data_IF_284848591917
#
_entry.id   IF_284848591917
#
_cell.length_a   1.000
_cell.length_b   1.000
_cell.length_c   1.000
_cell.angle_alpha   90.00
_cell.angle_beta   90.00
_cell.angle_gamma   90.00
#
_symmetry.space_group_name_H-M   'P 1'
#
loop_
_entity.id
_entity.type
_entity.pdbx_description
1 polymer ?
#
# COMPACT_ATOMS: atom_id res chain seq x y z
N UNK A 1 3.95 13.38 8.06
CA UNK A 1 3.38 12.46 8.74
C UNK A 1 2.11 12.33 8.21
N UNK A 2 1.61 11.92 7.30
CA UNK A 2 0.31 11.32 6.80
C UNK A 2 -0.41 10.77 8.40
N UNK A 3 -1.41 10.53 8.70
CA UNK A 3 -2.03 9.72 9.32
C UNK A 3 -3.06 8.68 8.59
N UNK A 4 -2.14 7.27 8.60
CA UNK A 4 -2.76 6.26 8.05
C UNK A 4 -3.83 5.67 8.52
N UNK A 5 -4.24 5.87 9.80
CA UNK A 5 -5.31 5.44 10.63
C UNK A 5 -6.49 6.53 10.68
N UNK A 6 -7.48 5.65 10.29
CA UNK A 6 -8.20 6.15 10.17
C UNK A 6 -9.11 7.01 8.51
N UNK A 7 -7.92 6.88 7.89
CA UNK A 7 -7.85 7.10 6.22
C UNK A 7 -7.44 5.84 5.63
N UNK A 8 -8.29 4.93 5.41
CA UNK A 8 -7.98 3.82 4.04
C UNK A 8 -7.78 4.03 3.03
N UNK A 9 -7.09 3.06 2.24
CA UNK A 9 -7.03 3.50 0.74
C UNK A 9 -8.50 3.22 0.11
N UNK A 10 -9.45 3.21 0.07
CA UNK A 10 -10.46 3.02 -0.13
C UNK A 10 -11.12 4.38 0.04
N UNK A 11 -10.56 5.48 0.64
CA UNK A 11 -11.30 6.67 0.53
C UNK A 11 -11.17 7.76 -0.39
N UNK A 12 -9.73 6.99 -1.76
CA UNK A 12 -9.20 7.68 -2.34
C UNK A 12 -9.02 7.12 -3.76
N UNK A 13 -9.98 5.88 -3.74
CA UNK A 13 -9.97 4.94 -4.92
C UNK A 13 -10.50 5.61 -5.81
N UNK A 14 -11.77 6.95 -6.64
CA UNK A 14 -11.62 7.58 -7.71
C UNK A 14 -10.45 8.17 -8.05
N UNK A 15 -9.94 9.02 -6.96
CA UNK A 15 -9.04 9.58 -7.51
C UNK A 15 -7.35 8.82 -8.35
N UNK A 16 -7.34 7.87 -7.79
CA UNK A 16 -6.50 7.17 -8.09
C UNK A 16 -6.73 6.23 -9.53
N UNK A 17 -7.87 5.95 -9.60
CA UNK A 17 -8.61 5.50 -10.83
C UNK A 17 -8.21 6.74 -12.29
N UNK A 18 -8.50 7.77 -11.69
CA UNK A 18 -8.27 8.65 -12.18
C UNK A 18 -7.03 8.95 -12.79
N UNK A 19 -6.33 8.82 -11.95
CA UNK A 19 -4.60 9.09 -12.19
C UNK A 19 -3.74 8.33 -13.36
N UNK A 20 -4.75 6.70 -12.84
CA UNK A 20 -3.84 5.67 -13.48
C UNK A 20 -4.57 6.18 -15.37
N UNK A 21 -6.19 6.43 -15.21
CA UNK A 21 -6.93 6.91 -16.57
C UNK A 21 -5.49 7.98 -17.27
N UNK A 22 -5.52 8.74 -16.52
CA UNK A 22 -4.72 10.11 -17.15
C UNK A 22 -2.77 9.56 -17.35
N UNK A 23 -2.61 8.33 -17.04
CA UNK A 23 -1.43 7.14 -17.80
C UNK A 23 0.15 7.85 -16.54
N UNK A 24 -0.82 8.29 -15.13
CA UNK A 24 0.01 8.40 -14.17
C UNK A 24 -0.05 6.61 -13.14
N UNK A 25 2.00 6.07 -12.79
CA UNK A 25 1.98 5.50 -12.11
C UNK A 25 1.58 5.74 -10.90
N UNK A 26 0.79 4.80 -9.96
CA UNK A 26 0.60 5.35 -8.36
C UNK A 26 1.31 4.40 -7.49
N UNK A 27 1.57 4.85 -6.52
CA UNK A 27 2.27 3.98 -4.93
C UNK A 27 1.71 4.92 -3.53
N UNK A 28 1.80 4.38 -2.66
CA UNK A 28 1.26 4.70 -1.78
C UNK A 28 1.83 3.84 -0.29
N UNK A 29 1.61 4.75 0.63
CA UNK A 29 2.24 4.37 2.17
C UNK A 29 1.00 3.61 2.33
N UNK A 30 1.10 2.16 2.62
CA UNK A 30 0.15 1.31 3.14
C UNK A 30 0.74 0.49 4.64
N UNK A 31 0.31 0.59 5.95
CA UNK A 31 1.08 -1.05 6.90
C UNK A 31 1.95 -0.08 7.37
N UNK A 32 2.15 0.94 7.71
CA UNK A 32 2.75 1.59 8.88
C UNK A 32 2.76 2.08 9.95
N UNK A 33 1.38 2.65 10.14
CA UNK A 33 0.31 2.35 11.29
C UNK A 33 -0.48 1.83 11.28
N UNK A 34 -1.56 1.60 10.26
CA UNK A 34 -2.16 1.11 9.70
C UNK A 34 -2.38 -0.77 9.78
N UNK A 35 -3.38 -1.59 9.39
CA UNK A 35 -3.86 -3.10 9.63
C UNK A 35 -2.71 -3.26 7.84
N UNK A 36 -2.43 -4.54 7.84
CA UNK A 36 -2.17 -5.52 6.83
C UNK A 36 -3.31 -5.04 5.64
N UNK A 37 -4.24 -5.36 6.34
CA UNK A 37 -4.83 -4.66 4.77
C UNK A 37 -5.34 -3.91 4.31
N UNK A 38 -4.05 -2.67 4.81
CA UNK A 38 -4.36 -1.26 4.10
C UNK A 38 -3.37 -1.40 2.75
N UNK A 39 -2.34 -2.66 2.86
CA UNK A 39 -1.51 -2.85 2.07
C UNK A 39 -1.90 -3.78 0.90
N UNK A 40 -2.65 -4.73 0.75
CA UNK A 40 -3.58 -5.41 -0.27
C UNK A 40 -5.22 -4.43 -0.41
N UNK A 41 -5.43 -3.49 0.28
CA UNK A 41 -6.49 -2.56 -0.42
C UNK A 41 -6.04 -1.06 -1.33
N UNK A 42 -4.45 -1.39 -1.11
CA UNK A 42 -3.56 -0.14 -1.96
C UNK A 42 -3.45 -0.86 -3.50
N UNK A 43 -2.63 -2.68 -2.90
CA UNK A 43 -2.60 -2.73 -4.55
C UNK A 43 -3.66 -2.83 -5.29
N UNK A 44 -5.12 -3.43 -4.97
CA UNK A 44 -6.05 -3.82 -5.18
C UNK A 44 -6.92 -2.66 -5.79
N UNK A 45 -7.34 -1.77 -5.13
CA UNK A 45 -7.86 -0.57 -5.41
C UNK A 45 -7.48 0.72 -5.74
N UNK A 46 -6.12 1.21 -5.53
CA UNK A 46 -5.15 2.29 -6.21
C UNK A 46 -4.27 1.85 -6.78
N UNK A 47 -3.90 0.35 -7.49
CA UNK A 47 -3.37 -0.31 -8.41
C UNK A 47 -1.67 0.27 -8.08
N UNK A 48 -1.40 0.41 -7.30
CA UNK A 48 0.07 0.47 -6.75
C UNK A 48 0.76 0.04 -7.02
N UNK A 49 2.28 0.20 -8.05
CA UNK A 49 3.42 -0.77 -8.72
C UNK A 49 4.51 -0.71 -7.26
N UNK A 50 4.02 0.06 -6.07
CA UNK A 50 5.44 -0.68 -5.12
C UNK A 50 4.62 -0.03 -3.60
N UNK A 51 4.45 -0.71 -2.77
CA UNK A 51 3.94 0.26 -1.78
C UNK A 51 4.90 0.89 -0.19
N UNK A 52 4.89 1.88 -0.43
CA UNK A 52 5.79 2.66 0.79
C UNK A 52 5.63 2.52 2.29
N UNK A 53 6.89 2.07 2.54
CA UNK A 53 6.48 1.13 4.01
C UNK A 53 6.22 -0.36 3.80
N UNK A 54 4.88 -0.72 4.35
CA UNK A 54 4.65 -1.98 4.31
C UNK A 54 5.17 -2.95 5.20
N UNK A 55 5.72 -2.35 6.64
CA UNK A 55 6.33 -2.93 7.47
C UNK A 55 5.04 -4.26 8.13
N UNK A 56 4.00 -3.56 8.06
CA UNK A 56 2.88 -4.38 9.16
C UNK A 56 2.43 -5.50 7.96
N UNK A 57 2.86 -5.69 6.85
CA UNK A 57 2.79 -6.95 6.21
C UNK A 57 2.97 -8.36 6.70
N UNK A 58 3.96 -8.41 7.64
CA UNK A 58 4.10 -9.64 8.90
C UNK A 58 2.93 -10.11 9.51
N UNK A 59 1.83 -9.18 9.98
CA UNK A 59 0.38 -8.96 10.86
C UNK A 59 -0.01 -10.46 9.53
N UNK A 60 0.33 -10.87 8.56
CA UNK A 60 -0.10 -11.79 7.68
C UNK A 60 0.07 -12.37 6.60
N UNK A 61 0.37 -14.01 7.14
CA UNK A 61 1.24 -14.47 6.08
C UNK A 61 0.71 -14.71 4.95
N UNK A 62 -0.30 -14.82 4.28
CA UNK A 62 -1.27 -14.89 3.15
C UNK A 62 -0.87 -14.32 2.36
N UNK A 63 -0.82 -12.42 2.70
CA UNK A 63 -0.13 -11.13 1.86
C UNK A 63 1.53 -11.42 2.19
N UNK A 64 2.09 -11.99 3.11
CA UNK A 64 3.53 -12.22 2.30
C UNK A 64 3.72 -13.18 1.54
N UNK A 65 3.24 -14.24 1.25
CA UNK A 65 3.13 -14.79 0.22
C UNK A 65 2.82 -14.60 -0.87
N UNK A 66 1.63 -13.62 -0.93
CA UNK A 66 1.43 -12.68 -2.21
C UNK A 66 2.87 -11.54 -2.76
N UNK A 67 2.83 -10.70 -1.68
CA UNK A 67 3.94 -10.28 -1.74
C UNK A 67 5.51 -10.57 -2.66
N UNK A 68 5.73 -12.21 -2.26
CA UNK A 68 6.55 -12.35 -3.03
C UNK A 68 6.27 -12.83 -4.51
N UNK A 69 5.03 -13.96 -4.22
CA UNK A 69 4.92 -13.95 -5.68
C UNK A 69 4.43 -13.06 -6.61
N UNK A 70 3.93 -11.80 -6.24
CA UNK A 70 3.92 -10.94 -7.39
C UNK A 70 5.46 -9.83 -7.35
N UNK A 71 6.30 -10.04 -6.82
CA UNK A 71 7.67 -9.40 -6.37
C UNK A 71 7.26 -8.00 -6.62
N UNK A 72 6.10 -7.58 -5.35
CA UNK A 72 6.15 -6.59 -4.98
C UNK A 72 6.97 -5.44 -4.32
N UNK A 73 7.66 -4.33 -5.03
CA UNK A 73 8.56 -3.64 -3.79
C UNK A 73 8.04 -2.62 -2.93
N UNK A 74 8.63 -3.15 -1.47
CA UNK A 74 8.67 -2.09 -0.40
C UNK A 74 9.57 -1.34 -0.28
N UNK A 75 9.30 -0.13 0.00
CA UNK A 75 10.08 1.16 0.45
C UNK A 75 10.18 0.88 1.69
N UNK A 76 10.99 -0.43 2.72
CA UNK A 76 10.93 -0.05 4.36
C UNK A 76 12.29 1.23 4.50
N UNK A 77 11.77 1.94 5.50
CA UNK A 77 12.30 3.17 5.98
C UNK A 77 13.23 3.19 7.76
N UNK A 78 14.10 2.26 7.68
CA UNK A 78 14.81 1.77 9.45
C UNK A 78 14.54 3.00 10.23
N UNK A 79 14.42 4.10 10.30
CA UNK A 79 14.85 5.30 11.10
C UNK A 79 13.43 6.19 11.13
N UNK A 80 12.52 5.10 10.25
CA UNK A 80 11.19 6.21 10.50
C UNK A 80 10.52 5.28 10.95
N UNK A 81 10.75 3.96 10.90
CA UNK A 81 9.43 2.92 11.72
C UNK A 81 9.18 2.81 13.09
#
# INVERSE_FOLDING_TARGET
>A
DSSEQGHPPAKFKRVFKQAVEEGLLTVAHAGEEGPAQNISDAIEMLYVSRVDHGVRCVDDEALVESLIESQMPLTVCPLSN
#
